data_IF_244310239797
#
_entry.id   IF_244310239797
#
_cell.length_a   1.000
_cell.length_b   1.000
_cell.length_c   1.000
_cell.angle_alpha   90.00
_cell.angle_beta   90.00
_cell.angle_gamma   90.00
#
_symmetry.space_group_name_H-M   'P 1'
#
loop_
_entity.id
_entity.type
_entity.pdbx_description
1 polymer ?
#
# COMPACT_ATOMS: atom_id res chain seq x y z
N UNK A 1 -16.37 -3.67 11.90
CA UNK A 1 -16.46 -4.85 13.25
C UNK A 1 -14.70 -4.96 13.16
N UNK A 2 -14.49 -4.53 13.93
CA UNK A 2 -13.22 -4.62 14.26
C UNK A 2 -12.39 -6.15 14.49
N UNK A 3 -11.30 -6.65 14.57
CA UNK A 3 -11.34 -7.63 14.43
C UNK A 3 -10.06 -8.01 16.07
N UNK A 4 -10.28 -8.44 16.45
CA UNK A 4 -9.97 -8.74 18.21
C UNK A 4 -8.62 -9.14 18.22
N UNK A 5 -7.67 -8.68 18.67
CA UNK A 5 -6.33 -9.47 18.95
C UNK A 5 -5.10 -8.56 18.91
N UNK A 6 -5.72 -7.00 18.71
CA UNK A 6 -4.24 -6.24 18.79
C UNK A 6 -3.47 -5.86 20.73
N UNK A 7 -2.39 -6.58 21.46
CA UNK A 7 -2.21 -6.07 22.61
C UNK A 7 -1.86 -5.04 22.92
N UNK A 8 -1.77 -4.49 23.70
CA UNK A 8 -1.77 -2.79 24.22
C UNK A 8 -0.35 -2.80 24.12
N UNK A 9 -0.19 -1.24 23.54
CA UNK A 9 1.08 -0.92 22.97
C UNK A 9 2.01 -0.77 24.69
N UNK A 10 2.87 -1.52 24.62
CA UNK A 10 3.33 -1.54 25.80
C UNK A 10 4.27 -0.37 25.66
N UNK A 11 4.70 -0.04 26.82
CA UNK A 11 5.87 1.50 27.33
C UNK A 11 7.08 1.43 26.23
N UNK A 12 7.14 2.79 25.41
CA UNK A 12 7.91 3.10 24.47
C UNK A 12 9.48 2.25 24.29
N UNK A 13 9.66 1.66 24.04
CA UNK A 13 11.00 1.08 23.92
C UNK A 13 12.30 2.09 24.06
N UNK A 14 13.35 1.37 24.97
CA UNK A 14 14.72 2.36 24.66
C UNK A 14 14.97 2.98 23.33
N UNK A 15 15.52 4.59 23.48
CA UNK A 15 15.65 5.08 22.46
C UNK A 15 14.41 5.64 21.38
N UNK A 16 13.02 6.01 22.14
CA UNK A 16 12.44 6.80 21.65
C UNK A 16 12.16 7.71 22.13
N UNK A 17 12.73 8.17 23.55
CA UNK A 17 12.13 9.39 24.56
C UNK A 17 13.50 10.19 24.96
N UNK A 18 13.66 11.60 24.83
CA UNK A 18 14.80 12.00 25.39
C UNK A 18 15.62 11.72 26.74
N UNK A 19 16.94 11.90 26.74
CA UNK A 19 17.36 11.30 27.88
C UNK A 19 16.91 11.64 29.23
N UNK A 20 16.83 13.16 29.47
CA UNK A 20 15.81 13.97 30.30
C UNK A 20 14.46 13.14 30.75
N UNK A 21 13.99 12.16 29.97
CA UNK A 21 12.30 11.66 30.37
C UNK A 21 12.54 11.31 31.73
N UNK A 22 13.58 10.76 32.29
CA UNK A 22 13.57 9.97 33.36
C UNK A 22 14.23 10.50 34.59
N UNK A 23 15.00 11.51 34.80
CA UNK A 23 15.68 12.10 35.38
C UNK A 23 15.53 13.13 35.44
N UNK A 24 14.81 14.05 34.58
CA UNK A 24 14.29 15.87 34.89
C UNK A 24 13.06 15.77 35.22
N UNK A 25 12.38 15.77 36.82
CA UNK A 25 10.88 15.36 37.27
C UNK A 25 10.31 17.06 37.17
N UNK A 26 11.37 18.00 37.13
CA UNK A 26 10.45 19.35 37.39
C UNK A 26 10.24 19.72 35.82
N UNK A 27 11.10 19.70 34.66
CA UNK A 27 10.90 19.42 32.99
C UNK A 27 9.69 18.86 32.83
N UNK A 28 9.56 17.62 33.22
CA UNK A 28 8.55 16.42 32.73
C UNK A 28 7.67 17.20 33.19
N UNK A 29 7.14 17.67 34.22
CA UNK A 29 5.95 18.28 34.80
C UNK A 29 5.32 19.61 34.29
N UNK A 30 6.30 20.29 34.16
CA UNK A 30 6.14 21.38 33.09
C UNK A 30 5.16 20.67 32.02
N UNK A 31 6.06 20.02 31.08
CA UNK A 31 5.52 19.04 29.52
C UNK A 31 4.63 18.43 29.83
N UNK A 32 3.80 18.06 31.11
CA UNK A 32 2.87 16.79 31.24
C UNK A 32 1.42 17.91 31.31
N UNK A 33 1.77 19.16 32.04
CA UNK A 33 0.57 19.94 32.34
C UNK A 33 -0.43 20.47 31.29
N UNK A 34 -1.47 20.66 31.38
CA UNK A 34 -2.36 21.86 30.09
C UNK A 34 -1.30 22.96 29.80
N UNK A 35 -1.73 22.92 28.69
CA UNK A 35 -1.48 24.18 27.64
C UNK A 35 -2.16 25.41 28.37
N UNK A 36 -1.32 26.68 28.80
CA UNK A 36 -2.15 27.47 29.22
C UNK A 36 -3.63 28.12 28.10
N UNK A 37 -4.44 29.26 28.97
CA UNK A 37 -5.70 29.08 27.57
C UNK A 37 -5.57 30.25 26.74
N UNK A 38 -4.36 31.18 27.14
CA UNK A 38 -3.86 32.10 26.03
C UNK A 38 -2.12 32.23 25.54
N UNK A 39 -1.74 31.99 24.69
CA UNK A 39 -0.11 31.80 24.27
C UNK A 39 -0.37 33.35 24.77
N UNK A 40 -0.91 34.61 24.53
CA UNK A 40 -0.33 36.65 24.83
C UNK A 40 -0.12 36.10 26.33
N UNK A 41 -0.40 35.15 27.42
CA UNK A 41 -0.17 35.51 28.66
C UNK A 41 1.17 34.84 28.53
N UNK A 42 2.20 33.89 28.16
CA UNK A 42 3.55 33.52 28.18
C UNK A 42 3.73 32.73 27.17
N UNK A 43 4.39 33.15 25.54
CA UNK A 43 4.35 33.31 24.57
C UNK A 43 5.54 32.15 24.64
N UNK A 44 6.72 32.63 25.90
CA UNK A 44 7.65 31.90 25.75
C UNK A 44 7.74 30.36 26.02
N UNK A 45 6.84 30.28 27.25
CA UNK A 45 6.31 28.93 27.83
C UNK A 45 5.92 27.99 26.96
N UNK A 46 4.57 28.42 25.93
CA UNK A 46 3.95 28.30 25.30
C UNK A 46 4.59 27.65 23.75
N UNK A 47 5.82 28.22 23.20
CA UNK A 47 6.61 27.61 21.94
C UNK A 47 7.26 27.29 22.01
N UNK A 48 7.83 27.12 23.98
CA UNK A 48 8.67 25.94 24.03
C UNK A 48 8.29 24.69 24.18
N UNK A 49 7.27 24.80 25.11
CA UNK A 49 6.57 23.52 25.07
C UNK A 49 6.08 23.29 23.80
N UNK A 50 5.49 23.93 22.82
CA UNK A 50 5.12 23.16 21.62
C UNK A 50 5.75 22.26 20.77
N UNK A 51 6.67 23.44 20.63
CA UNK A 51 8.35 22.90 19.82
C UNK A 51 8.55 21.51 20.34
N UNK A 52 8.80 21.17 22.02
CA UNK A 52 9.61 19.80 22.30
C UNK A 52 8.18 18.81 21.59
N UNK A 53 6.65 18.92 21.93
CA UNK A 53 5.86 18.31 21.66
C UNK A 53 5.37 18.03 20.44
N UNK A 54 6.11 18.90 19.55
CA UNK A 54 5.83 18.99 17.97
C UNK A 54 7.53 18.00 17.25
N UNK A 55 8.51 18.18 17.89
CA UNK A 55 9.35 17.77 17.33
C UNK A 55 9.29 15.92 17.78
N UNK A 56 8.82 15.92 19.02
CA UNK A 56 8.53 14.07 19.76
C UNK A 56 7.66 13.51 18.80
N UNK A 57 6.04 13.59 18.61
CA UNK A 57 5.62 13.60 17.95
C UNK A 57 5.95 12.88 16.26
N UNK A 58 6.69 14.35 15.83
CA UNK A 58 6.71 13.72 14.09
C UNK A 58 8.21 12.75 14.40
N UNK A 59 8.90 13.16 15.25
CA UNK A 59 10.34 11.83 15.19
C UNK A 59 9.87 10.72 15.48
N UNK A 60 8.99 10.19 16.72
CA UNK A 60 8.25 9.07 17.05
C UNK A 60 7.83 8.49 15.96
N UNK A 61 6.82 9.22 14.70
CA UNK A 61 6.26 8.48 13.62
C UNK A 61 7.40 7.97 12.46
N UNK A 62 8.51 9.06 12.19
CA UNK A 62 9.62 8.78 11.64
C UNK A 62 10.52 7.29 12.42
N UNK A 63 10.85 7.26 12.94
CA UNK A 63 11.40 6.26 14.13
C UNK A 63 10.87 5.03 13.65
N UNK A 64 9.60 4.60 14.13
CA UNK A 64 8.43 3.35 14.15
C UNK A 64 8.15 3.54 12.90
N UNK A 65 8.51 4.45 11.67
CA UNK A 65 8.20 4.50 10.69
C UNK A 65 6.42 3.91 10.11
N UNK A 66 5.68 4.71 10.83
CA UNK A 66 4.11 4.44 11.04
C UNK A 66 3.57 5.70 10.74
N UNK A 67 2.79 5.32 9.21
CA UNK A 67 2.27 6.75 8.52
C UNK A 67 0.83 7.36 9.21
N UNK A 68 0.35 6.50 10.05
CA UNK A 68 -0.66 6.76 10.99
C UNK A 68 -0.52 6.58 12.79
N UNK A 69 -1.69 7.50 12.99
CA UNK A 69 -1.31 7.29 14.43
C UNK A 69 -2.98 8.14 14.95
N UNK A 70 -3.08 8.13 16.31
CA UNK A 70 -4.55 9.11 17.20
C UNK A 70 -3.44 9.32 18.54
N UNK A 71 -5.00 10.12 19.14
CA UNK A 71 -3.92 10.83 20.33
C UNK A 71 -3.87 9.70 21.49
N UNK A 72 -4.93 8.69 21.69
CA UNK A 72 -4.85 7.75 22.45
C UNK A 72 -3.13 6.66 22.73
N UNK A 73 -2.99 6.31 21.09
CA UNK A 73 -1.51 5.91 21.11
C UNK A 73 -0.22 6.76 21.50
N UNK A 74 -0.84 8.48 20.96
CA UNK A 74 0.67 9.37 21.65
C UNK A 74 0.79 9.36 23.02
N UNK A 75 -0.51 9.23 23.70
CA UNK A 75 -0.70 9.18 25.12
C UNK A 75 -0.14 7.90 25.81
N UNK A 76 -0.24 6.77 25.22
CA UNK A 76 0.17 5.86 25.95
C UNK A 76 1.00 6.06 25.86
N UNK A 77 1.85 6.26 24.41
CA UNK A 77 2.77 6.42 23.60
C UNK A 77 4.36 7.25 24.49
N UNK A 78 3.63 7.91 25.50
CA UNK A 78 4.41 9.17 26.41
C UNK A 78 3.81 9.26 27.73
N UNK A 79 3.39 7.72 27.94
CA UNK A 79 3.14 7.74 29.42
C UNK A 79 4.01 7.84 30.36
N UNK A 80 4.11 8.40 31.37
CA UNK A 80 5.50 8.46 32.32
C UNK A 80 4.45 8.34 33.94
N UNK A 81 5.65 7.37 34.78
CA UNK A 81 4.84 6.89 35.69
C UNK A 81 2.83 7.33 36.06
N UNK A 82 2.29 6.49 35.29
CA UNK A 82 1.02 6.57 35.05
C UNK A 82 0.45 7.95 34.76
N UNK A 83 1.09 9.07 34.25
CA UNK A 83 0.90 10.19 33.69
C UNK A 83 0.93 9.92 32.16
N UNK A 84 0.19 10.81 31.84
CA UNK A 84 -0.34 10.99 30.23
C UNK A 84 -0.10 12.66 29.82
N UNK A 85 0.64 12.96 29.02
CA UNK A 85 0.51 14.43 28.75
C UNK A 85 -0.52 15.19 28.23
N UNK A 86 -0.92 16.08 29.28
CA UNK A 86 -2.35 16.71 28.93
C UNK A 86 -3.05 17.43 27.86
N UNK A 87 -1.44 18.32 27.54
CA UNK A 87 -1.72 18.81 26.10
C UNK A 87 -1.47 18.65 24.70
N UNK A 88 -1.21 17.03 24.44
CA UNK A 88 -1.41 16.39 22.67
C UNK A 88 -2.09 16.57 22.20
N UNK A 89 -3.37 16.95 22.64
CA UNK A 89 -4.99 16.85 21.78
C UNK A 89 -4.36 18.93 21.31
N UNK A 90 -3.82 19.74 22.30
CA UNK A 90 -3.58 21.21 21.56
C UNK A 90 -2.34 20.76 20.71
N UNK A 91 -1.63 19.93 20.84
CA UNK A 91 -0.39 19.78 19.72
C UNK A 91 -0.83 19.40 18.51
N UNK A 92 -1.91 18.54 18.64
CA UNK A 92 -2.20 17.72 17.16
C UNK A 92 -3.31 18.83 16.61
N UNK A 93 -3.83 19.52 17.15
CA UNK A 93 -4.85 20.52 16.15
C UNK A 93 -4.07 21.91 15.94
N UNK A 94 -2.56 22.31 16.77
CA UNK A 94 -1.59 22.58 15.74
C UNK A 94 -0.66 22.27 14.90
N UNK A 95 -0.76 20.86 14.20
CA UNK A 95 -0.04 20.31 13.32
C UNK A 95 -1.02 20.14 12.32
N UNK A 96 -2.14 19.62 12.95
CA UNK A 96 -3.30 19.45 11.88
C UNK A 96 -3.68 21.18 11.03
N UNK A 97 -3.57 22.12 12.23
CA UNK A 97 -3.72 23.95 10.92
C UNK A 97 -2.00 23.57 10.52
N UNK A 98 -1.44 23.70 10.83
CA UNK A 98 0.12 23.22 9.86
C UNK A 98 0.35 22.71 8.66
N UNK A 99 -0.94 21.81 8.75
CA UNK A 99 -0.77 20.80 7.25
C UNK A 99 0.64 19.75 7.64
N UNK A 100 0.88 19.42 8.99
CA UNK A 100 2.17 18.17 9.12
C UNK A 100 1.14 17.20 9.45
N UNK A 101 -0.05 17.11 9.90
CA UNK A 101 -0.88 16.20 10.15
C UNK A 101 -2.03 16.15 9.60
N UNK A 102 -2.94 15.33 8.54
CA UNK A 102 -4.27 15.58 7.92
C UNK A 102 -4.97 14.53 8.59
N UNK A 103 -6.49 14.54 8.64
CA UNK A 103 -7.63 13.60 9.17
C UNK A 103 -7.37 12.67 7.98
N UNK A 104 -7.25 10.82 8.30
CA UNK A 104 -7.24 10.18 7.36
C UNK A 104 -8.86 10.13 6.62
N UNK A 105 -9.69 10.49 7.10
CA UNK A 105 -11.15 10.47 6.28
C UNK A 105 -11.13 12.09 5.54
N UNK A 106 -10.55 13.09 6.27
CA UNK A 106 -10.61 14.27 4.96
C UNK A 106 -9.01 14.13 4.11
N UNK A 107 -8.18 13.16 4.15
CA UNK A 107 -7.30 13.02 3.15
C UNK A 107 -7.89 11.53 1.73
N UNK A 108 -8.51 10.95 2.50
CA UNK A 108 -9.47 10.26 1.67
C UNK A 108 -10.44 10.90 0.37
N UNK A 109 -11.53 11.92 1.45
CA UNK A 109 -11.84 12.56 0.81
C UNK A 109 -11.94 13.67 -0.19
N UNK A 110 -10.46 13.87 -0.34
CA UNK A 110 -9.49 14.80 -1.35
C UNK A 110 -8.96 14.35 -2.49
N UNK A 111 -9.18 12.59 -2.40
CA UNK A 111 -9.15 11.55 -3.65
C UNK A 111 -10.09 11.63 -4.58
N UNK A 112 -10.36 11.65 -5.52
CA UNK A 112 -11.54 11.55 -6.81
C UNK A 112 -12.08 10.26 -6.49
N UNK A 113 -13.14 10.45 -6.48
CA UNK A 113 -13.95 9.44 -5.96
C UNK A 113 -14.09 7.79 -6.81
N UNK A 114 -13.29 7.67 -8.09
CA UNK A 114 -13.01 6.72 -8.69
C UNK A 114 -12.49 5.82 -7.71
N UNK A 115 -11.65 6.14 -7.15
CA UNK A 115 -11.12 4.66 -6.50
C UNK A 115 -12.21 4.23 -5.12
N UNK A 116 -12.50 5.26 -4.46
CA UNK A 116 -13.66 5.04 -3.26
C UNK A 116 -14.26 4.40 -3.51
N UNK A 117 -15.37 3.91 -4.78
CA UNK A 117 -16.78 3.85 -5.15
C UNK A 117 -16.48 2.67 -4.90
N UNK A 118 -15.75 1.07 -4.82
CA UNK A 118 -15.95 -0.22 -5.31
C UNK A 118 -15.39 -1.58 -4.53
N UNK A 119 -14.35 -1.10 -3.71
CA UNK A 119 -13.85 -2.11 -3.44
C UNK A 119 -12.74 -2.27 -2.08
N UNK A 120 -13.08 -1.47 -0.93
CA UNK A 120 -11.82 -1.20 0.25
C UNK A 120 -12.97 -1.50 1.30
N UNK A 121 -14.35 -2.03 1.08
CA UNK A 121 -15.21 -2.09 2.75
C UNK A 121 -15.35 -0.77 3.91
N UNK A 122 -14.98 0.18 3.35
CA UNK A 122 -14.71 1.62 3.78
C UNK A 122 -16.20 1.89 3.63
N UNK A 123 -17.23 1.33 4.32
CA UNK A 123 -18.67 2.03 4.50
C UNK A 123 -18.38 3.33 4.81
N UNK A 124 -18.43 4.60 3.52
CA UNK A 124 -18.40 5.78 3.95
C UNK A 124 -20.04 5.51 3.88
N UNK A 125 -20.73 5.52 4.65
CA UNK A 125 -21.66 6.02 5.46
C UNK A 125 -21.70 7.40 5.00
N UNK A 126 -22.25 7.78 4.04
CA UNK A 126 -23.35 9.37 4.08
C UNK A 126 -22.45 10.69 3.31
N UNK A 127 -22.13 10.90 2.35
CA UNK A 127 -21.59 11.97 1.51
C UNK A 127 -22.55 12.89 1.09
N UNK A 128 -23.25 13.41 2.44
CA UNK A 128 -24.40 14.87 2.69
C UNK A 128 -24.07 15.72 3.87
N UNK A 129 -23.24 15.23 4.83
CA UNK A 129 -23.15 16.25 6.19
C UNK A 129 -21.56 16.91 5.94
N UNK A 130 -20.97 16.72 5.12
CA UNK A 130 -19.32 17.07 5.04
C UNK A 130 -18.64 18.06 3.95
N UNK A 131 -19.45 18.61 2.92
CA UNK A 131 -19.24 19.18 2.27
C UNK A 131 -18.83 20.44 2.30
N UNK A 132 -18.85 21.37 3.63
CA UNK A 132 -18.64 22.62 4.20
C UNK A 132 -17.72 22.79 4.98
N UNK A 133 -17.31 22.14 5.99
CA UNK A 133 -16.76 21.96 7.00
C UNK A 133 -14.96 21.84 6.89
N UNK A 134 -14.98 21.73 5.86
CA UNK A 134 -13.17 20.57 5.70
C UNK A 134 -12.49 21.91 5.16
N UNK A 135 -12.86 22.72 4.42
CA UNK A 135 -12.36 24.17 3.27
C UNK A 135 -11.69 25.34 4.59
N UNK A 136 -13.03 24.89 5.55
CA UNK A 136 -12.62 25.79 7.16
C UNK A 136 -11.95 25.63 7.90
N UNK A 137 -10.77 24.43 8.23
CA UNK A 137 -9.72 24.06 9.26
C UNK A 137 -10.39 23.79 10.49
N UNK A 138 -11.31 22.91 10.97
CA UNK A 138 -12.01 22.84 12.09
C UNK A 138 -10.65 22.99 13.13
N UNK A 139 -10.77 24.01 14.21
CA UNK A 139 -10.01 23.96 15.28
C UNK A 139 -9.91 23.14 16.08
N UNK A 140 -10.91 22.23 16.19
CA UNK A 140 -11.06 20.79 17.21
C UNK A 140 -9.84 20.16 17.39
N UNK A 141 -9.75 20.22 18.74
CA UNK A 141 -9.07 19.07 19.66
C UNK A 141 -9.48 17.40 18.25
N UNK A 142 -8.58 17.26 17.96
CA UNK A 142 -9.24 15.19 17.92
C UNK A 142 -9.86 14.35 18.70
N UNK A 143 -10.83 13.75 18.32
CA UNK A 143 -11.17 12.72 19.36
C UNK A 143 -9.63 11.59 19.82
N UNK A 144 -10.18 10.77 20.59
CA UNK A 144 -9.04 9.80 21.51
C UNK A 144 -8.25 9.02 20.12
N UNK A 145 -9.76 7.97 19.45
CA UNK A 145 -9.48 7.31 18.22
C UNK A 145 -9.48 7.38 16.84
N UNK A 146 -9.90 8.94 16.91
CA UNK A 146 -9.57 9.52 15.66
C UNK A 146 -7.97 9.44 14.98
N UNK A 147 -8.02 8.86 13.59
CA UNK A 147 -6.94 8.56 12.84
C UNK A 147 -6.68 9.58 11.98
N UNK A 148 -5.07 9.93 12.37
CA UNK A 148 -4.03 11.14 12.10
C UNK A 148 -3.37 10.57 11.17
N UNK A 149 -2.72 11.08 9.98
CA UNK A 149 -1.69 11.06 8.80
C UNK A 149 -0.62 11.45 9.29
N UNK A 150 0.65 11.24 8.90
CA UNK A 150 2.05 12.03 8.89
C UNK A 150 2.19 12.19 7.42
N UNK A 151 1.83 13.21 7.35
CA UNK A 151 1.90 14.09 5.50
C UNK A 151 3.23 13.81 5.12
N UNK A 152 4.03 14.35 5.58
CA UNK A 152 5.46 14.05 5.21
C UNK A 152 6.24 12.58 5.18
N UNK A 153 5.56 11.66 6.08
CA UNK A 153 5.93 10.83 5.86
C UNK A 153 5.84 9.62 5.12
N UNK A 154 3.96 9.99 4.58
CA UNK A 154 3.31 9.39 4.00
C UNK A 154 3.83 9.68 2.38
N UNK A 155 4.22 10.63 2.30
CA UNK A 155 5.12 11.49 0.74
C UNK A 155 6.34 10.39 0.83
N UNK A 156 6.89 10.36 1.58
CA UNK A 156 8.28 9.38 1.85
C UNK A 156 7.97 8.25 1.53
N UNK A 157 7.10 7.00 1.96
CA UNK A 157 6.97 6.13 1.63
C UNK A 157 6.42 5.60 0.72
N UNK A 158 5.42 6.52 0.23
CA UNK A 158 4.89 6.69 -1.25
C UNK A 158 5.78 6.45 -2.31
N UNK A 159 6.94 7.53 -1.99
CA UNK A 159 8.12 7.62 -3.01
C UNK A 159 8.46 6.04 -2.95
N UNK A 160 8.84 5.81 -1.42
CA UNK A 160 9.60 3.83 -1.38
C UNK A 160 8.92 3.00 -2.18
N UNK A 161 7.68 3.11 -2.04
CA UNK A 161 6.82 2.40 -2.77
C UNK A 161 6.84 2.38 -4.38
N UNK A 162 7.58 3.93 -5.20
CA UNK A 162 7.13 4.04 -6.55
C UNK A 162 8.43 3.57 -6.66
N UNK A 163 9.79 3.68 -6.04
CA UNK A 163 10.84 3.61 -6.30
C UNK A 163 11.43 1.44 -6.17
N UNK A 164 10.50 1.16 -5.33
CA UNK A 164 10.51 -0.33 -5.53
C UNK A 164 9.68 -1.13 -6.87
N UNK A 165 8.87 -0.22 -7.08
CA UNK A 165 8.32 -0.80 -8.19
C UNK A 165 9.22 -0.82 -9.36
N UNK A 166 9.58 0.74 -9.89
CA UNK A 166 10.50 1.28 -10.84
C UNK A 166 11.74 0.10 -10.68
N UNK A 167 12.50 -0.43 -9.94
CA UNK A 167 13.68 -0.99 -9.61
C UNK A 167 13.26 -2.76 -9.88
N UNK A 168 11.74 -3.16 -9.82
CA UNK A 168 11.08 -4.73 -10.01
C UNK A 168 10.56 -5.23 -11.36
N UNK A 169 10.70 -6.06 -11.34
CA UNK A 169 10.17 -6.66 -13.22
C UNK A 169 9.00 -6.17 -13.58
N UNK A 170 7.78 -5.93 -12.27
CA UNK A 170 6.20 -5.29 -13.09
C UNK A 170 6.72 -4.22 -13.90
N UNK A 171 7.81 -3.75 -13.73
CA UNK A 171 8.03 -2.03 -13.90
C UNK A 171 8.51 -1.90 -15.97
N UNK A 172 8.27 -3.30 -16.52
CA UNK A 172 8.33 -3.71 -17.77
C UNK A 172 6.96 -3.36 -18.73
N UNK A 173 6.04 -3.65 -17.49
CA UNK A 173 4.57 -3.82 -17.89
C UNK A 173 4.33 -2.51 -17.44
N UNK A 174 3.19 -1.83 -18.27
CA UNK A 174 2.47 -0.39 -18.62
C UNK A 174 1.84 -0.72 -17.29
N UNK A 175 0.54 -1.98 -17.28
CA UNK A 175 -0.02 -2.38 -16.12
C UNK A 175 0.02 -2.87 -15.51
N UNK A 176 -0.28 -3.40 -14.08
CA UNK A 176 -0.20 -4.26 -13.62
C UNK A 176 -1.37 -4.96 -12.25
N UNK A 177 -1.15 -6.08 -11.76
CA UNK A 177 -2.37 -6.14 -11.03
C UNK A 177 -1.77 -5.33 -9.44
N UNK A 178 -2.94 -5.49 -8.91
CA UNK A 178 -3.01 -4.89 -7.93
C UNK A 178 -2.92 -5.40 -6.53
N UNK A 179 -2.82 -6.94 -6.60
CA UNK A 179 -2.03 -8.02 -5.87
C UNK A 179 -0.82 -8.69 -6.03
N UNK A 180 0.04 -7.91 -7.22
CA UNK A 180 1.26 -8.44 -7.68
C UNK A 180 1.91 -6.94 -6.98
N UNK A 181 1.43 -5.98 -6.89
CA UNK A 181 2.03 -4.56 -6.89
C UNK A 181 2.16 -4.43 -4.79
N UNK A 182 0.86 -5.16 -4.30
CA UNK A 182 0.25 -5.68 -2.87
C UNK A 182 2.16 -6.93 -2.15
N UNK A 183 1.90 -7.78 -3.31
CA UNK A 183 2.89 -8.30 -2.87
C UNK A 183 4.26 -8.10 -2.74
N UNK A 184 4.68 -7.40 -3.97
CA UNK A 184 6.08 -6.74 -3.96
C UNK A 184 6.46 -5.71 -2.36
N UNK A 185 5.01 -4.87 -2.48
CA UNK A 185 5.35 -3.66 -1.55
C UNK A 185 5.26 -4.56 0.16
N UNK A 186 4.51 -5.96 0.47
CA UNK A 186 4.72 -6.42 1.37
C UNK A 186 5.79 -6.57 3.12
N UNK A 187 6.74 -6.28 2.20
CA UNK A 187 8.11 -5.71 3.46
C UNK A 187 7.91 -4.29 3.59
N UNK A 188 7.51 -3.26 2.85
CA UNK A 188 7.44 -2.02 3.18
C UNK A 188 6.09 -1.66 4.20
N UNK A 189 5.22 -2.02 3.82
CA UNK A 189 3.72 -1.77 3.95
C UNK A 189 3.50 -3.12 5.22
N UNK A 190 3.03 -2.67 6.86
CA UNK A 190 3.06 -3.44 7.54
C UNK A 190 1.43 -3.82 7.68
N UNK A 191 0.50 -3.34 6.87
CA UNK A 191 -0.86 -3.62 6.88
C UNK A 191 -1.26 -3.21 5.64
N UNK A 192 -2.61 -3.72 5.14
CA UNK A 192 -3.52 -3.38 3.56
C UNK A 192 -3.98 -1.73 3.91
N UNK A 193 -4.01 -1.22 4.84
CA UNK A 193 -4.68 -0.03 4.67
C UNK A 193 -3.53 0.97 5.07
N UNK A 194 -2.43 0.50 5.27
CA UNK A 194 -1.51 1.51 5.39
C UNK A 194 -1.02 1.83 3.65
N UNK A 195 -1.02 0.20 3.02
CA UNK A 195 -0.42 -0.24 1.42
C UNK A 195 -1.62 0.87 0.93
N UNK A 196 -2.92 0.95 0.90
CA UNK A 196 -3.90 1.24 -0.04
C UNK A 196 -3.83 3.18 0.54
N UNK A 197 -2.93 4.04 1.91
CA UNK A 197 -2.98 5.24 1.82
C UNK A 197 -1.62 5.75 1.14
N UNK A 198 -0.73 4.89 0.76
CA UNK A 198 0.52 4.76 0.02
C UNK A 198 0.10 5.25 -1.53
N UNK A 199 -0.69 4.09 -1.72
CA UNK A 199 -1.35 3.83 -3.84
C UNK A 199 -2.26 5.85 -3.66
N UNK A 200 -2.88 5.78 -2.72
CA UNK A 200 -3.84 6.74 -2.64
C UNK A 200 -3.00 8.50 -2.83
N UNK A 201 -2.02 8.25 -1.79
CA UNK A 201 -0.85 9.49 -2.31
C UNK A 201 -0.30 9.43 -3.27
N UNK A 202 0.18 8.69 -3.99
CA UNK A 202 0.39 8.25 -5.57
C UNK A 202 -0.15 9.07 -6.55
N UNK A 203 -1.68 8.18 -6.24
CA UNK A 203 -2.94 8.66 -6.90
C UNK A 203 -2.70 10.59 -7.26
N UNK A 204 -3.04 11.26 -5.62
CA UNK A 204 -3.13 12.39 -5.09
C UNK A 204 -2.08 12.87 -6.34
N UNK A 205 -0.69 12.60 -6.46
CA UNK A 205 0.49 12.90 -6.85
C UNK A 205 0.22 12.62 -8.49
N UNK A 206 -0.75 12.24 -9.22
CA UNK A 206 -0.58 11.41 -10.49
C UNK A 206 0.44 10.81 -11.21
N UNK A 207 1.04 10.20 -10.02
CA UNK A 207 2.02 9.04 -10.39
C UNK A 207 1.56 7.78 -10.46
N UNK A 208 0.09 7.96 -10.81
CA UNK A 208 -0.87 6.23 -10.63
C UNK A 208 -2.34 6.40 -11.41
N UNK A 209 -2.48 5.72 -11.73
CA UNK A 209 -4.22 5.52 -11.78
C UNK A 209 -4.44 3.96 -11.29
N UNK A 210 -5.63 3.93 -11.26
CA UNK A 210 -6.56 2.54 -10.72
C UNK A 210 -7.51 2.32 -11.44
N UNK A 211 -8.03 1.34 -12.22
CA UNK A 211 -9.23 0.96 -12.37
C UNK A 211 -9.23 -0.33 -12.19
N UNK A 212 -10.66 -0.84 -12.03
CA UNK A 212 -11.35 -2.62 -12.07
C UNK A 212 -12.02 -2.62 -12.73
N UNK A 213 -11.17 -3.61 -13.21
CA UNK A 213 -11.84 -4.60 -14.63
C UNK A 213 -11.55 -6.40 -14.09
N UNK A 214 -13.31 -6.72 -14.41
CA UNK A 214 -13.70 -7.76 -14.31
C UNK A 214 -13.83 -8.66 -12.85
N UNK A 215 -13.24 -7.47 -11.68
CA UNK A 215 -13.21 -7.66 -10.25
C UNK A 215 -12.10 -7.44 -9.96
N UNK A 216 -10.96 -7.14 -11.12
CA UNK A 216 -9.51 -7.06 -10.59
C UNK A 216 -8.90 -5.44 -10.45
N UNK A 217 -9.13 -5.16 -9.72
CA UNK A 217 -8.15 -4.09 -9.53
C UNK A 217 -6.77 -3.88 -10.37
N UNK A 218 -6.12 -2.83 -11.14
CA UNK A 218 -4.91 -2.56 -12.34
C UNK A 218 -4.37 -1.01 -12.17
N UNK A 219 -3.50 -1.22 -12.23
CA UNK A 219 -2.27 -0.15 -11.87
C UNK A 219 -1.85 0.29 -12.72
N UNK A 220 -2.00 1.28 -13.65
CA UNK A 220 -0.97 1.80 -14.34
C UNK A 220 0.50 3.36 -13.88
N UNK A 221 1.14 3.03 -14.01
CA UNK A 221 2.11 3.41 -13.44
C UNK A 221 2.71 4.82 -14.42
N UNK A 222 3.25 6.40 -14.15
CA UNK A 222 3.50 7.10 -14.55
C UNK A 222 4.97 6.84 -15.19
N UNK A 223 5.22 6.72 -16.51
CA UNK A 223 6.66 6.54 -17.18
C UNK A 223 7.15 7.77 -17.23
N UNK A 224 8.65 7.65 -16.93
CA UNK A 224 9.81 8.86 -17.27
C UNK A 224 9.57 9.59 -15.59
N UNK A 225 10.86 10.07 -16.00
CA UNK A 225 11.70 11.00 -14.46
C UNK A 225 10.50 12.69 -14.74
N UNK A 226 9.75 12.81 -13.38
CA UNK A 226 8.29 13.80 -13.71
C UNK A 226 7.40 13.98 -14.25
N UNK A 227 7.36 12.14 -15.29
CA UNK A 227 5.81 12.01 -15.79
C UNK A 227 4.51 11.85 -14.58
N UNK A 228 3.35 12.67 -15.47
CA UNK A 228 2.26 12.09 -15.13
C UNK A 228 1.46 11.40 -15.63
N UNK A 229 0.63 10.44 -14.75
CA UNK A 229 0.48 9.35 -15.33
C UNK A 229 -0.90 9.33 -16.16
N UNK A 230 -1.05 9.16 -17.43
CA UNK A 230 -2.30 9.49 -18.42
C UNK A 230 -3.32 8.54 -17.44
N UNK A 231 -4.97 9.06 -17.79
CA UNK A 231 -5.79 7.77 -17.49
C UNK A 231 -5.78 6.67 -18.44
N UNK A 232 -5.84 5.18 -17.75
CA UNK A 232 -6.37 4.59 -18.67
C UNK A 232 -7.34 4.32 -19.56
N UNK A 233 -6.60 3.56 -20.88
CA UNK A 233 -7.38 3.51 -21.93
C UNK A 233 -7.40 1.96 -22.29
N UNK A 234 -8.49 1.88 -23.42
CA UNK A 234 -8.29 0.73 -24.08
C UNK A 234 -7.82 -0.26 -24.27
N UNK A 235 -6.04 0.37 -24.72
CA UNK A 235 -5.18 -0.15 -25.23
C UNK A 235 -4.05 -0.76 -24.01
N UNK A 236 -4.17 0.02 -23.01
CA UNK A 236 -3.66 -0.29 -22.16
C UNK A 236 -4.42 -1.81 -21.36
N UNK A 237 -5.31 -1.70 -21.06
CA UNK A 237 -6.59 -2.42 -20.89
C UNK A 237 -6.09 -3.86 -21.45
N UNK A 238 -5.83 -3.97 -22.95
CA UNK A 238 -6.03 -4.74 -24.32
C UNK A 238 -4.41 -5.68 -23.77
N UNK A 239 -3.42 -4.50 -23.24
CA UNK A 239 -2.59 -5.14 -23.26
C UNK A 239 -2.20 -6.05 -21.70
N UNK A 240 -2.89 -5.78 -20.91
CA UNK A 240 -3.16 -6.53 -19.29
C UNK A 240 -3.84 -7.86 -19.92
N UNK A 241 -4.99 -7.69 -20.56
CA UNK A 241 -5.55 -8.66 -20.98
C UNK A 241 -4.59 -9.70 -21.71
N UNK A 242 -3.76 -9.41 -22.53
CA UNK A 242 -2.87 -10.34 -23.13
C UNK A 242 -1.93 -11.00 -22.02
N UNK A 243 -1.28 -10.35 -21.65
CA UNK A 243 -0.48 -10.34 -20.44
C UNK A 243 -0.97 -11.61 -19.52
N UNK A 244 -2.52 -11.49 -19.24
CA UNK A 244 -2.69 -12.04 -18.64
C UNK A 244 -3.06 -13.53 -19.20
N UNK A 245 -3.37 -13.57 -20.19
CA UNK A 245 -3.41 -14.38 -21.12
C UNK A 245 -1.96 -15.55 -21.71
N UNK A 246 -1.37 -14.70 -21.48
CA UNK A 246 0.27 -15.43 -21.49
C UNK A 246 0.83 -15.90 -19.90
N UNK A 247 0.18 -15.68 -19.21
CA UNK A 247 0.47 -16.12 -17.73
C UNK A 247 -0.84 -17.75 -17.62
N UNK A 248 -1.84 -17.34 -17.98
CA UNK A 248 -2.48 -18.62 -18.04
C UNK A 248 -2.45 -19.86 -18.74
N UNK A 249 -2.16 -19.35 -20.53
CA UNK A 249 -0.97 -20.50 -21.27
C UNK A 249 -0.10 -21.15 -20.62
N UNK A 250 0.80 -20.35 -19.86
CA UNK A 250 2.21 -21.03 -19.92
C UNK A 250 1.80 -21.89 -18.59
N UNK A 251 0.87 -21.43 -17.64
CA UNK A 251 0.15 -22.01 -16.84
C UNK A 251 0.04 -23.44 -16.83
N UNK A 252 -0.79 -23.61 -17.93
CA UNK A 252 -1.38 -24.68 -19.24
C UNK A 252 -0.56 -25.79 -19.76
N UNK A 253 0.43 -25.12 -20.01
CA UNK A 253 1.87 -25.79 -20.48
C UNK A 253 2.46 -26.46 -19.87
N UNK A 254 2.78 -25.81 -18.12
CA UNK A 254 3.43 -26.55 -16.99
C UNK A 254 2.88 -27.84 -17.13
N UNK A 255 1.53 -27.36 -16.80
CA UNK A 255 0.65 -28.32 -16.24
C UNK A 255 0.17 -29.83 -17.24
N UNK A 256 0.21 -28.98 -18.17
CA UNK A 256 -0.19 -30.49 -19.57
C UNK A 256 1.54 -31.05 -19.77
N UNK A 257 2.31 -30.58 -19.31
CA UNK A 257 3.77 -31.04 -19.31
C UNK A 257 3.46 -32.03 -18.46
N UNK A 258 3.53 -31.71 -17.13
CA UNK A 258 3.25 -32.65 -16.43
C UNK A 258 3.15 -33.85 -15.88
N UNK A 259 1.15 -33.45 -16.74
CA UNK A 259 0.68 -34.93 -17.17
C UNK A 259 1.62 -35.51 -18.62
N UNK A 260 2.25 -34.71 -19.31
CA UNK A 260 2.76 -35.93 -19.78
C UNK A 260 3.98 -36.72 -19.91
N UNK A 261 4.97 -36.22 -18.70
CA UNK A 261 5.97 -37.34 -18.35
C UNK A 261 5.49 -38.24 -16.90
N UNK A 262 3.70 -38.21 -16.20
CA UNK A 262 2.72 -39.04 -15.87
C UNK A 262 2.91 -39.80 -16.47
N UNK A 263 2.28 -39.58 -17.91
CA UNK A 263 1.91 -40.51 -18.64
C UNK A 263 3.03 -41.34 -19.39
N UNK A 264 4.52 -40.84 -18.62
CA UNK A 264 5.35 -41.38 -19.65
C UNK A 264 5.93 -42.34 -18.37
N UNK A 265 6.40 -42.35 -16.88
CA UNK A 265 6.09 -42.96 -16.07
C UNK A 265 5.35 -44.05 -15.74
N UNK A 266 4.17 -43.94 -16.32
CA UNK A 266 3.16 -44.90 -16.06
C UNK A 266 3.04 -45.83 -16.74
N UNK A 267 3.32 -45.50 -18.51
CA UNK A 267 4.26 -46.46 -19.40
C UNK A 267 5.03 -47.41 -19.35
N UNK A 268 6.60 -46.59 -18.49
CA UNK A 268 7.34 -47.65 -18.20
C UNK A 268 7.05 -48.29 -17.25
N UNK A 269 6.41 -48.10 -16.31
CA UNK A 269 5.92 -49.27 -15.01
C UNK A 269 4.72 -50.05 -15.72
N UNK A 270 4.21 -49.73 -16.63
CA UNK A 270 3.25 -50.74 -17.51
C UNK A 270 4.21 -52.12 -17.78
N UNK A 271 5.29 -51.30 -18.57
CA UNK A 271 5.96 -51.50 -19.64
C UNK A 271 6.91 -53.19 -18.97
N UNK A 272 7.42 -52.30 -17.36
CA UNK A 272 8.38 -53.65 -16.76
C UNK A 272 7.46 -54.62 -15.78
N UNK A 273 6.08 -54.01 -15.62
CA UNK A 273 5.05 -55.16 -15.13
C UNK A 273 4.66 -56.23 -16.52
N UNK A 274 4.93 -56.13 -17.59
CA UNK A 274 4.55 -56.72 -18.87
C UNK A 274 3.37 -56.57 -19.30
N UNK A 275 2.23 -55.24 -18.76
CA UNK A 275 1.26 -55.04 -19.33
C UNK A 275 0.92 -54.05 -20.35
N UNK A 276 1.49 -55.01 -21.52
CA UNK A 276 1.57 -54.29 -22.79
C UNK A 276 0.60 -53.49 -23.85
N UNK A 277 -0.95 -53.59 -23.17
CA UNK A 277 -2.19 -52.55 -23.82
C UNK A 277 -2.39 -51.69 -22.85
N UNK A 278 -1.61 -51.68 -21.40
CA UNK A 278 -1.40 -50.73 -20.32
C UNK A 278 -0.41 -49.90 -20.83
N UNK A 279 0.42 -50.11 -21.35
CA UNK A 279 1.68 -49.22 -21.62
C UNK A 279 1.47 -48.55 -23.30
N UNK A 280 0.63 -49.15 -24.18
CA UNK A 280 0.10 -48.47 -25.36
C UNK A 280 -0.64 -47.29 -25.39
N UNK A 281 -1.53 -47.48 -24.10
CA UNK A 281 -2.62 -46.50 -23.98
C UNK A 281 -2.09 -45.68 -23.34
N UNK A 282 -1.19 -45.35 -22.08
CA UNK A 282 -0.57 -44.56 -21.69
C UNK A 282 0.69 -43.78 -22.56
N UNK A 283 1.03 -44.27 -23.27
CA UNK A 283 1.59 -43.72 -24.85
C UNK A 283 1.19 -42.87 -25.40
N UNK A 284 -0.51 -43.56 -26.25
CA UNK A 284 -1.10 -42.67 -26.86
C UNK A 284 -1.86 -41.58 -26.02
N UNK A 285 -2.53 -41.70 -24.64
CA UNK A 285 -2.39 -40.71 -23.77
C UNK A 285 -1.50 -39.40 -23.69
N UNK A 286 -0.04 -39.56 -23.87
CA UNK A 286 1.05 -39.07 -23.49
C UNK A 286 0.89 -37.81 -24.98
N UNK A 287 1.07 -38.81 -26.24
CA UNK A 287 1.31 -38.12 -27.90
C UNK A 287 -0.19 -37.10 -27.89
N UNK A 288 -1.14 -37.52 -27.20
CA UNK A 288 -2.15 -36.30 -27.20
C UNK A 288 -1.78 -35.01 -26.46
N UNK A 289 -1.49 -35.81 -25.32
CA UNK A 289 -1.01 -34.47 -24.25
C UNK A 289 0.06 -33.62 -24.91
N UNK A 290 0.74 -33.90 -25.86
CA UNK A 290 2.24 -33.52 -26.20
C UNK A 290 1.79 -32.06 -27.55
N UNK A 291 0.79 -33.00 -28.36
CA UNK A 291 -0.05 -32.31 -29.29
C UNK A 291 -0.61 -31.08 -28.66
N UNK A 292 -1.41 -30.98 -27.89
CA UNK A 292 -2.15 -30.09 -26.92
C UNK A 292 -1.10 -29.10 -26.44
N UNK A 293 0.09 -29.48 -26.11
CA UNK A 293 1.21 -28.59 -25.23
C UNK A 293 1.71 -27.73 -26.94
N UNK A 294 1.77 -28.09 -28.05
CA UNK A 294 2.65 -27.91 -28.80
C UNK A 294 1.63 -26.77 -29.90
N UNK A 295 -0.05 -27.03 -30.05
CA UNK A 295 -0.87 -25.73 -29.75
C UNK A 295 -0.71 -24.65 -28.94
N UNK A 296 -0.93 -25.10 -27.51
CA UNK A 296 -0.89 -24.02 -26.68
C UNK A 296 0.55 -23.14 -26.63
N UNK A 297 2.09 -23.80 -26.90
CA UNK A 297 3.03 -23.00 -27.46
C UNK A 297 3.06 -22.01 -28.63
N UNK A 298 2.05 -22.67 -29.75
CA UNK A 298 1.82 -21.56 -30.57
C UNK A 298 1.27 -20.57 -30.07
N UNK A 299 0.11 -20.58 -29.37
CA UNK A 299 -0.17 -19.64 -29.14
C UNK A 299 0.26 -18.43 -28.01
N UNK A 300 1.10 -18.93 -27.28
CA UNK A 300 1.77 -18.53 -26.64
C UNK A 300 3.08 -17.73 -27.13
N UNK A 301 3.26 -18.05 -28.41
CA UNK A 301 4.40 -17.35 -28.96
C UNK A 301 4.05 -16.20 -30.20
N UNK A 302 2.68 -16.45 -30.09
CA UNK A 302 1.76 -15.19 -31.19
C UNK A 302 1.36 -14.27 -29.52
N UNK A 303 0.71 -14.22 -28.68
CA UNK A 303 0.75 -13.43 -27.45
C UNK A 303 2.20 -12.52 -27.15
N UNK A 304 3.26 -13.47 -27.00
CA UNK A 304 4.70 -13.10 -26.64
C UNK A 304 5.08 -12.18 -27.92
N UNK A 305 4.15 -12.18 -29.17
CA UNK A 305 5.17 -11.65 -30.04
C UNK A 305 4.68 -10.44 -30.80
N UNK A 306 3.12 -10.13 -29.72
CA UNK A 306 2.02 -9.32 -29.89
C UNK A 306 2.66 -7.88 -28.70
N UNK A 307 3.36 -8.70 -27.53
CA UNK A 307 3.73 -7.83 -26.48
C UNK A 307 4.89 -7.33 -26.76
N UNK A 308 5.92 -8.05 -27.31
CA UNK A 308 6.81 -7.44 -27.64
C UNK A 308 7.17 -6.70 -28.70
N UNK A 309 6.38 -6.48 -29.41
CA UNK A 309 6.32 -5.38 -30.75
C UNK A 309 5.79 -4.10 -30.33
N UNK A 310 4.89 -4.51 -29.05
CA UNK A 310 4.08 -3.12 -28.45
C UNK A 310 4.94 -2.51 -27.10
N UNK A 311 5.96 -3.50 -27.01
CA UNK A 311 7.18 -2.64 -25.76
C UNK A 311 7.94 -1.90 -26.45
N UNK A 312 8.42 -2.78 -27.91
CA UNK A 312 9.28 -2.10 -28.74
C UNK A 312 9.34 -0.62 -29.08
N UNK A 313 7.90 -0.62 -29.31
CA UNK A 313 7.34 0.53 -29.90
C UNK A 313 6.87 1.79 -28.96
N UNK A 314 6.72 1.41 -27.56
CA UNK A 314 6.81 1.98 -26.32
C UNK A 314 8.21 2.70 -26.04
N UNK A 315 9.43 1.92 -26.29
CA UNK A 315 11.21 2.17 -26.04
C UNK A 315 11.42 3.16 -27.20
N UNK A 316 11.18 2.95 -28.78
CA UNK A 316 10.99 3.86 -29.51
C UNK A 316 10.53 5.38 -29.18
N UNK A 317 9.46 5.19 -29.13
CA UNK A 317 8.75 6.91 -28.48
C UNK A 317 9.26 7.33 -27.21
N UNK A 318 10.01 7.19 -26.61
CA UNK A 318 11.13 7.60 -25.42
C UNK A 318 12.02 7.95 -25.28
N UNK A 319 12.96 7.95 -26.99
CA UNK A 319 14.06 8.24 -27.07
C UNK A 319 14.07 10.07 -27.93
#
# INVERSE_FOLDING_TARGET
MCSPGEAPPGPAPAGDLPPEWETDDERMAFLFSAFKQSREVNSTEWDSKMAFWVGLVLARGRRRGAVRTCLRELQNGFERRGSVPLGLGTVLRELLRRGKLQRESDFMASVDSSWISWGVGVFILKPLKWTLSSVLGDSKIPEEEEVLIYVELLQEKAEEVYRLYQNSALSSHPVVALSELRSLCAGLCPDERTFYLLLLQLQKEKRVTILEQNGEKIVKFARGLHAKVSPMNDVDIGVYQLMQSEQLLSQKVESLSQEAEKCKEDARSACRAGKKQLALRCLKSKRRTERRIEELHSKLDAVQGILDRIYASQTDQMV
#
